data_IF_839587553585
#
_entry.id   IF_839587553585
#
_cell.length_a   1.000
_cell.length_b   1.000
_cell.length_c   1.000
_cell.angle_alpha   90.00
_cell.angle_beta   90.00
_cell.angle_gamma   90.00
#
_symmetry.space_group_name_H-M   'P 1'
#
loop_
_entity.id
_entity.type
_entity.pdbx_description
1 polymer ?
#
# COMPACT_ATOMS: atom_id res chain seq x y z
N UNK A 1 11.77 2.21 -18.35
CA UNK A 1 11.86 3.95 -18.18
C UNK A 1 10.95 3.47 -16.61
N UNK A 2 11.89 3.47 -15.64
CA UNK A 2 11.56 3.61 -14.42
C UNK A 2 10.79 5.07 -13.57
N UNK A 3 9.68 4.82 -12.82
CA UNK A 3 8.92 5.92 -12.58
C UNK A 3 8.68 5.58 -11.11
N UNK A 4 8.30 6.89 -10.42
CA UNK A 4 6.94 6.47 -8.71
C UNK A 4 5.70 7.05 -9.52
N UNK A 5 4.80 6.24 -8.93
CA UNK A 5 3.33 6.41 -8.70
C UNK A 5 3.30 7.97 -7.96
N UNK A 6 2.61 8.95 -8.75
CA UNK A 6 2.45 10.24 -7.82
C UNK A 6 1.15 9.68 -6.75
N UNK A 7 0.48 9.16 -6.87
CA UNK A 7 -0.22 8.72 -5.33
C UNK A 7 0.62 8.39 -4.64
N UNK A 8 1.84 7.98 -4.86
CA UNK A 8 2.92 8.20 -3.22
C UNK A 8 3.06 9.22 -3.12
N UNK A 9 2.63 10.22 -3.11
CA UNK A 9 3.14 11.25 -2.61
C UNK A 9 1.95 12.19 -2.02
N UNK A 10 1.62 12.46 -0.64
CA UNK A 10 0.89 14.02 -0.24
C UNK A 10 1.40 15.03 -0.58
N UNK A 11 1.10 15.96 -1.13
CA UNK A 11 2.20 17.39 -1.17
C UNK A 11 3.75 16.70 -1.79
N UNK A 12 4.58 17.14 -0.48
CA UNK A 12 6.18 16.59 -0.96
C UNK A 12 6.54 15.63 0.38
N UNK A 13 5.64 15.00 0.57
CA UNK A 13 5.41 14.19 1.98
C UNK A 13 5.77 12.41 1.13
N UNK A 14 6.39 11.14 1.63
CA UNK A 14 5.52 10.36 1.26
C UNK A 14 4.02 9.83 1.83
N UNK A 15 3.55 9.26 1.98
CA UNK A 15 2.16 9.11 1.86
C UNK A 15 2.29 7.83 3.70
N UNK A 16 1.76 8.64 4.63
CA UNK A 16 2.20 8.24 5.86
C UNK A 16 1.34 6.66 6.03
N UNK A 17 2.20 5.49 6.18
CA UNK A 17 2.06 4.37 6.83
C UNK A 17 2.70 3.48 5.51
N UNK A 18 2.67 4.14 4.16
CA UNK A 18 3.28 3.10 2.45
C UNK A 18 4.84 2.76 2.82
N UNK A 19 5.75 3.36 3.69
CA UNK A 19 7.09 2.68 3.75
C UNK A 19 6.99 1.24 4.51
N UNK A 20 5.80 1.65 5.70
CA UNK A 20 5.84 0.45 6.47
C UNK A 20 4.80 -0.62 5.57
N UNK A 21 3.89 -1.11 5.22
CA UNK A 21 2.88 -1.39 4.45
C UNK A 21 3.99 -2.20 3.11
N UNK A 22 4.53 -1.55 2.72
CA UNK A 22 5.87 -2.18 1.57
C UNK A 22 6.75 -3.11 2.25
N UNK A 23 7.32 -2.62 3.55
CA UNK A 23 8.21 -3.41 4.23
C UNK A 23 7.57 -4.90 4.48
N UNK A 24 6.08 -4.55 4.79
CA UNK A 24 5.23 -5.96 5.56
C UNK A 24 5.38 -6.91 3.98
N UNK A 25 4.72 -6.27 3.16
CA UNK A 25 4.42 -7.13 2.01
C UNK A 25 5.47 -7.69 1.53
N UNK A 26 7.07 -6.85 1.80
CA UNK A 26 8.26 -7.49 1.42
C UNK A 26 8.57 -8.86 1.71
N UNK A 27 8.43 -8.31 3.32
CA UNK A 27 8.76 -9.59 4.37
C UNK A 27 7.52 -11.00 4.21
N UNK A 28 6.58 -10.81 3.50
CA UNK A 28 5.78 -11.79 3.16
C UNK A 28 6.06 -12.27 1.74
N UNK A 29 6.76 -11.93 1.26
CA UNK A 29 7.53 -12.54 0.05
C UNK A 29 7.44 -11.55 -1.29
N UNK A 30 6.58 -10.55 -1.67
CA UNK A 30 6.16 -9.59 -2.46
C UNK A 30 7.01 -8.79 -3.02
N UNK A 31 7.04 -9.15 -4.74
CA UNK A 31 8.30 -8.59 -5.50
C UNK A 31 7.82 -7.44 -5.94
N UNK A 32 8.22 -6.30 -6.17
CA UNK A 32 8.05 -4.88 -6.59
C UNK A 32 6.78 -4.54 -7.60
N UNK A 33 6.45 -5.22 -8.40
CA UNK A 33 4.94 -5.32 -9.24
C UNK A 33 4.07 -6.05 -8.13
N UNK A 34 4.04 -7.16 -7.67
CA UNK A 34 3.00 -7.56 -6.96
C UNK A 34 2.35 -6.72 -6.19
N UNK A 35 3.52 -5.71 -5.38
CA UNK A 35 3.51 -4.78 -3.62
C UNK A 35 2.56 -3.31 -5.26
N UNK A 36 3.21 -2.91 -6.32
CA UNK A 36 2.32 -2.43 -7.17
C UNK A 36 1.18 -2.61 -7.10
N UNK A 37 0.32 -3.96 -8.13
CA UNK A 37 -0.76 -4.73 -7.74
C UNK A 37 -1.33 -4.39 -6.92
N UNK A 38 -0.90 -4.81 -5.49
CA UNK A 38 -1.64 -5.05 -4.07
C UNK A 38 -2.27 -3.75 -3.88
N UNK A 39 -1.44 -2.39 -3.98
CA UNK A 39 -1.73 -1.27 -3.66
C UNK A 39 -2.80 -0.58 -4.63
N UNK A 40 -2.64 -1.18 -5.56
CA UNK A 40 -3.56 -0.34 -6.90
C UNK A 40 -4.81 -1.21 -7.15
N UNK A 41 -5.41 -2.45 -6.69
CA UNK A 41 -6.00 -3.11 -7.07
C UNK A 41 -7.04 -3.00 -5.86
N UNK A 42 -8.49 -2.63 -6.45
CA UNK A 42 -9.58 -2.70 -5.20
C UNK A 42 -9.67 -4.01 -4.66
N UNK A 43 -10.25 -3.43 -3.59
CA UNK A 43 -10.02 -4.70 -2.08
C UNK A 43 -11.66 -4.84 -1.90
N UNK A 44 -12.58 -5.73 -2.12
CA UNK A 44 -14.00 -5.53 -2.13
C UNK A 44 -14.18 -5.43 -0.26
N UNK A 45 -13.37 -5.70 1.02
CA UNK A 45 -13.36 -5.16 2.16
C UNK A 45 -12.88 -4.10 2.12
N UNK A 46 -12.63 -3.34 1.82
CA UNK A 46 -12.02 -1.98 1.86
C UNK A 46 -12.67 -0.92 0.78
N UNK A 47 -13.52 0.43 0.71
CA UNK A 47 -13.75 1.26 0.01
C UNK A 47 -12.46 1.57 -0.84
N UNK A 48 -12.48 1.32 -2.12
CA UNK A 48 -11.64 1.68 -2.87
C UNK A 48 -10.04 1.05 -2.99
N UNK A 49 -8.92 1.45 -3.37
CA UNK A 49 -7.87 0.89 -3.45
C UNK A 49 -6.90 0.53 -1.74
N UNK A 50 -5.97 0.48 -1.44
CA UNK A 50 -5.04 0.11 -0.01
C UNK A 50 -4.10 1.49 -0.59
N UNK A 51 -4.08 2.12 -1.85
CA UNK A 51 -3.28 3.60 -1.68
C UNK A 51 -3.80 4.18 -1.62
N UNK A 52 -5.40 4.51 -1.78
CA UNK A 52 -6.23 5.60 -1.34
C UNK A 52 -6.53 5.44 -0.03
N UNK A 53 -7.09 4.19 0.74
CA UNK A 53 -7.01 4.25 2.41
C UNK A 53 -5.64 4.30 2.86
N UNK A 54 -4.70 4.68 2.34
CA UNK A 54 -3.49 4.98 2.98
C UNK A 54 -3.26 6.61 3.19
N UNK A 55 -3.84 7.02 1.97
CA UNK A 55 -4.23 8.72 1.42
C UNK A 55 -4.89 9.37 2.38
N UNK A 56 -6.11 8.45 2.64
CA UNK A 56 -7.27 8.80 3.73
C UNK A 56 -6.94 8.26 5.04
N UNK A 57 -7.68 8.45 6.30
CA UNK A 57 -8.07 8.03 7.40
C UNK A 57 -7.49 6.18 7.45
N UNK A 58 -8.27 5.82 6.86
CA UNK A 58 -7.90 4.21 7.02
C UNK A 58 -6.20 3.19 6.94
N UNK A 59 -5.30 4.06 7.34
CA UNK A 59 -4.28 3.21 7.10
C UNK A 59 -3.62 2.18 8.21
N UNK A 60 -4.47 2.51 9.08
CA UNK A 60 -4.51 1.34 10.37
C UNK A 60 -5.02 -0.04 9.65
N UNK A 61 -5.54 0.09 9.16
CA UNK A 61 -6.81 -0.95 8.22
C UNK A 61 -5.90 -1.69 7.10
N UNK A 62 -5.65 -1.05 6.49
CA UNK A 62 -4.24 -1.20 5.43
C UNK A 62 -3.24 -1.96 5.81
N UNK A 63 -2.63 -1.67 6.96
CA UNK A 63 -1.43 -2.37 7.54
C UNK A 63 -1.75 -3.49 8.54
N UNK A 64 -3.55 -3.41 8.56
CA UNK A 64 -3.59 -5.15 9.58
C UNK A 64 -3.65 -6.13 8.11
N UNK A 65 -4.27 -6.00 6.77
CA UNK A 65 -4.12 -6.74 5.91
C UNK A 65 -2.56 -6.82 5.39
N UNK A 66 -1.98 -5.84 5.40
CA UNK A 66 -0.50 -6.17 5.28
C UNK A 66 0.02 -7.29 5.67
N UNK A 67 -0.23 -6.86 7.11
CA UNK A 67 0.56 -7.99 8.06
C UNK A 67 -0.39 -9.36 7.88
N UNK A 68 -1.39 -9.19 7.66
CA UNK A 68 -2.22 -10.94 7.47
C UNK A 68 -1.45 -11.29 5.98
N UNK A 69 -1.24 -10.84 5.18
CA UNK A 69 -0.52 -11.27 3.86
C UNK A 69 0.97 -12.23 4.27
N UNK A 70 1.87 -12.28 5.47
CA UNK A 70 2.74 -12.61 6.00
C UNK A 70 2.81 -13.48 7.05
N UNK A 71 1.23 -14.11 7.20
CA UNK A 71 1.41 -15.41 8.27
C UNK A 71 0.23 -16.48 7.56
#
# INVERSE_FOLDING_TARGET
MLGVPSAFLVDTEVVKGLAGTTTLLRDAGYQEDEILRWLFTPDDSLPGTPIDALRGDRGREVKRRAQAMGF
#
